data_IF_308139625874
#
_entry.id   IF_308139625874
#
_cell.length_a   1.000
_cell.length_b   1.000
_cell.length_c   1.000
_cell.angle_alpha   90.00
_cell.angle_beta   90.00
_cell.angle_gamma   90.00
#
_symmetry.space_group_name_H-M   'P 1'
#
loop_
_entity.id
_entity.type
_entity.pdbx_description
1 polymer ?
#
# COMPACT_ATOMS: atom_id res chain seq x y z
N UNK A 1 -13.43 -17.40 -11.96
CA UNK A 1 -14.29 -17.13 -10.77
C UNK A 1 -14.62 -17.32 -9.41
N UNK A 2 -14.84 -18.36 -9.41
CA UNK A 2 -15.05 -19.05 -7.76
C UNK A 2 -13.90 -18.97 -7.16
N UNK A 3 -12.72 -19.49 -7.74
CA UNK A 3 -11.52 -20.17 -6.98
C UNK A 3 -10.68 -18.36 -6.74
N UNK A 4 -11.24 -17.59 -7.48
CA UNK A 4 -10.61 -16.12 -6.86
C UNK A 4 -11.74 -15.49 -6.16
N UNK A 5 -13.03 -15.80 -5.73
CA UNK A 5 -13.82 -15.13 -4.92
C UNK A 5 -13.59 -16.00 -3.33
N UNK A 6 -13.41 -17.67 -3.55
CA UNK A 6 -12.51 -18.40 -2.91
C UNK A 6 -11.67 -18.09 -1.93
N UNK A 7 -10.52 -17.50 -2.59
CA UNK A 7 -8.89 -17.29 -1.81
C UNK A 7 -9.41 -16.07 -1.29
N UNK A 8 -9.82 -15.00 -1.87
CA UNK A 8 -10.40 -13.76 -1.41
C UNK A 8 -10.92 -13.34 0.07
N UNK A 9 -11.86 -14.87 0.08
CA UNK A 9 -12.81 -15.25 1.28
C UNK A 9 -11.73 -16.02 2.63
N UNK A 10 -10.83 -16.48 1.71
CA UNK A 10 -10.16 -17.51 3.08
C UNK A 10 -8.92 -16.75 3.29
N UNK A 11 -8.14 -15.91 2.66
CA UNK A 11 -7.15 -15.54 3.06
C UNK A 11 -7.38 -14.51 4.35
N UNK A 12 -6.84 -15.51 5.48
CA UNK A 12 -6.81 -14.59 6.81
C UNK A 12 -5.41 -14.62 7.46
N UNK A 13 -5.43 -13.51 8.25
CA UNK A 13 -4.34 -13.53 9.29
C UNK A 13 -4.99 -13.22 10.29
N UNK A 14 -4.42 -13.83 11.69
CA UNK A 14 -5.15 -13.22 13.06
C UNK A 14 -6.35 -13.65 12.93
N UNK A 15 -7.63 -14.26 12.06
CA UNK A 15 -9.00 -13.93 12.09
C UNK A 15 -9.39 -12.94 11.34
N UNK A 16 -8.62 -11.85 10.66
CA UNK A 16 -8.85 -10.94 10.21
C UNK A 16 -8.84 -10.85 8.45
N UNK A 17 -9.72 -11.26 7.97
CA UNK A 17 -9.90 -11.42 6.61
C UNK A 17 -9.22 -9.83 5.83
N UNK A 18 -7.89 -10.46 4.77
CA UNK A 18 -7.16 -9.79 3.82
C UNK A 18 -7.39 -9.17 3.10
N UNK A 19 -8.63 -10.05 2.05
CA UNK A 19 -8.79 -9.27 0.57
C UNK A 19 -10.59 -9.42 0.25
N UNK A 20 -11.51 -8.87 1.39
CA UNK A 20 -12.71 -9.09 1.12
C UNK A 20 -12.81 -7.49 1.08
N UNK A 21 -12.41 -6.72 1.14
CA UNK A 21 -12.61 -5.28 1.16
C UNK A 21 -12.84 -4.35 2.60
N UNK A 22 -12.10 -5.46 3.57
CA UNK A 22 -12.78 -4.92 4.90
C UNK A 22 -11.31 -3.92 5.44
N UNK A 23 -10.08 -3.89 4.63
CA UNK A 23 -9.13 -3.55 5.40
C UNK A 23 -8.38 -2.78 4.33
N UNK A 24 -8.76 -1.59 3.50
CA UNK A 24 -8.94 -0.96 2.06
C UNK A 24 -7.85 0.32 2.81
N UNK A 25 -7.07 0.87 1.49
CA UNK A 25 -5.94 1.41 1.62
C UNK A 25 -6.27 3.00 2.01
N UNK A 26 -6.45 3.74 2.87
CA UNK A 26 -6.46 4.93 2.51
C UNK A 26 -5.69 5.91 1.67
N UNK A 27 -6.70 6.52 0.55
CA UNK A 27 -6.38 7.48 -0.48
C UNK A 27 -6.82 8.52 -0.40
N UNK A 28 -6.17 9.65 -0.22
CA UNK A 28 -6.43 11.21 -0.47
C UNK A 28 -6.93 11.66 -2.06
N UNK A 29 -6.41 11.22 -2.67
CA UNK A 29 -6.49 11.12 -4.18
C UNK A 29 -7.48 10.47 -4.93
N UNK A 30 -7.93 10.48 -5.94
CA UNK A 30 -8.43 9.14 -6.64
C UNK A 30 -7.62 9.35 -7.41
N UNK A 31 -6.75 7.88 -8.19
CA UNK A 31 -5.78 7.82 -9.32
C UNK A 31 -6.17 7.29 -10.23
N UNK A 32 -5.63 7.37 -11.64
CA UNK A 32 -6.32 6.76 -12.47
C UNK A 32 -5.41 6.43 -13.23
N UNK A 33 -5.22 5.47 -14.58
CA UNK A 33 -3.95 4.32 -15.20
C UNK A 33 -4.40 4.21 -16.48
N UNK A 34 -4.18 4.48 -17.64
CA UNK A 34 -4.19 4.05 -18.88
C UNK A 34 -3.34 2.76 -18.62
N UNK A 35 -3.91 1.39 -18.90
CA UNK A 35 -3.03 0.02 -18.43
C UNK A 35 -2.97 -0.15 -20.01
N UNK A 36 -3.47 -0.03 -20.73
CA UNK A 36 -3.60 -0.84 -21.91
C UNK A 36 -4.21 0.24 -23.24
N UNK A 37 -3.30 0.90 -24.07
CA UNK A 37 -3.67 2.66 -24.70
C UNK A 37 -4.42 2.35 -25.86
N UNK A 38 -4.33 1.09 -26.33
CA UNK A 38 -4.64 0.96 -28.12
C UNK A 38 -4.21 2.24 -29.12
N UNK A 39 -4.41 1.91 -29.91
CA UNK A 39 -3.61 2.72 -31.07
C UNK A 39 -4.49 4.37 -31.28
N UNK A 40 -5.64 4.61 -30.25
CA UNK A 40 -6.54 5.91 -30.28
C UNK A 40 -5.48 6.76 -29.19
N UNK A 41 -4.61 5.95 -28.59
CA UNK A 41 -4.22 7.00 -27.97
C UNK A 41 -5.14 7.99 -26.59
N UNK A 42 -5.24 7.15 -25.98
CA UNK A 42 -6.27 7.29 -24.61
C UNK A 42 -5.34 8.33 -23.55
N UNK A 43 -5.37 9.07 -23.11
CA UNK A 43 -5.34 9.85 -21.70
C UNK A 43 -6.11 10.35 -21.63
N UNK A 44 -6.08 10.18 -19.94
CA UNK A 44 -7.25 11.06 -19.10
C UNK A 44 -6.87 12.61 -18.90
N UNK A 45 -8.09 13.51 -19.06
CA UNK A 45 -8.94 14.40 -18.31
C UNK A 45 -8.31 14.80 -17.13
N UNK A 46 -9.15 15.69 -16.72
CA UNK A 46 -9.28 16.13 -14.78
C UNK A 46 -10.16 14.93 -14.28
N UNK A 47 -9.49 14.60 -13.14
CA UNK A 47 -9.88 13.24 -12.56
C UNK A 47 -10.31 14.17 -11.33
N UNK A 48 -11.51 14.27 -10.84
CA UNK A 48 -12.17 15.10 -9.48
C UNK A 48 -12.64 13.96 -8.26
N UNK A 49 -12.78 14.70 -7.17
CA UNK A 49 -12.66 14.26 -5.88
C UNK A 49 -13.77 13.25 -5.99
N UNK A 50 -14.82 12.94 -6.79
CA UNK A 50 -15.54 11.55 -6.88
C UNK A 50 -15.47 10.88 -7.88
N UNK A 51 -14.47 10.51 -8.69
CA UNK A 51 -13.66 9.53 -9.39
C UNK A 51 -14.55 8.46 -9.45
N UNK A 52 -15.84 7.67 -10.21
CA UNK A 52 -16.13 6.05 -9.98
C UNK A 52 -14.76 5.19 -9.91
N UNK A 53 -14.44 4.34 -9.01
CA UNK A 53 -13.82 3.09 -9.08
C UNK A 53 -14.12 2.37 -9.71
N UNK A 54 -13.20 1.84 -10.48
CA UNK A 54 -13.56 0.89 -11.38
C UNK A 54 -12.31 0.14 -12.73
N UNK A 55 -13.18 -0.47 -13.65
CA UNK A 55 -12.16 -0.79 -15.02
C UNK A 55 -13.16 0.03 -16.03
N UNK A 56 -12.46 0.48 -16.61
CA UNK A 56 -12.77 1.32 -17.86
C UNK A 56 -12.95 1.01 -19.16
N UNK A 57 -13.46 -0.04 -19.68
CA UNK A 57 -13.10 -0.51 -21.14
C UNK A 57 -13.14 0.62 -22.26
N UNK A 58 -12.08 1.27 -22.87
CA UNK A 58 -12.61 1.87 -24.26
C UNK A 58 -12.60 0.92 -25.61
N UNK A 59 -14.43 0.88 -26.49
CA UNK A 59 -13.87 0.19 -27.13
C UNK A 59 -14.31 1.32 -28.43
N UNK A 60 -13.56 0.87 -29.89
CA UNK A 60 -13.56 1.88 -30.71
C UNK A 60 -14.64 0.90 -31.82
N UNK A 61 -15.02 1.80 -32.49
CA UNK A 61 -15.46 1.27 -33.68
C UNK A 61 -17.24 1.37 -34.18
N UNK A 62 -17.77 0.77 -35.42
CA UNK A 62 -18.98 1.05 -35.62
C UNK A 62 -20.00 0.80 -34.32
N UNK A 63 -20.02 1.49 -33.44
CA UNK A 63 -20.99 1.23 -32.47
C UNK A 63 -22.71 1.79 -31.89
N UNK A 64 -22.51 2.93 -32.95
CA UNK A 64 -24.13 3.47 -32.83
C UNK A 64 -24.38 3.70 -34.49
N UNK A 65 -25.77 3.85 -34.51
CA UNK A 65 -26.51 4.50 -35.80
C UNK A 65 -25.92 3.01 -36.58
N UNK A 66 -26.03 3.95 -37.97
CA UNK A 66 -25.50 2.66 -39.64
C UNK A 66 -24.26 2.27 -39.93
N UNK A 67 -24.28 1.12 -40.24
CA UNK A 67 -23.03 0.91 -41.01
C UNK A 67 -21.81 2.09 -42.00
N UNK A 68 -22.28 2.69 -42.39
CA UNK A 68 -21.64 3.73 -42.99
C UNK A 68 -21.72 5.10 -42.24
N UNK A 69 -21.95 5.03 -40.29
CA UNK A 69 -21.75 6.22 -39.80
C UNK A 69 -20.53 6.50 -39.73
N UNK A 70 -19.98 7.74 -38.93
CA UNK A 70 -18.93 8.11 -37.97
C UNK A 70 -18.39 7.10 -37.41
N UNK A 71 -17.07 6.53 -36.71
CA UNK A 71 -16.83 5.38 -36.27
C UNK A 71 -17.20 6.32 -34.78
N UNK A 72 -17.35 5.43 -33.78
CA UNK A 72 -17.81 5.91 -32.26
C UNK A 72 -17.03 4.96 -31.34
N UNK A 73 -16.77 5.86 -30.16
CA UNK A 73 -16.02 5.71 -29.03
C UNK A 73 -16.84 4.88 -28.19
N UNK A 74 -17.06 3.74 -27.51
CA UNK A 74 -17.71 3.72 -26.37
C UNK A 74 -17.19 3.46 -25.38
N UNK A 75 -17.31 3.78 -23.73
CA UNK A 75 -16.38 3.73 -22.67
C UNK A 75 -17.85 3.46 -21.84
N UNK A 76 -17.15 2.01 -21.25
CA UNK A 76 -17.84 0.87 -20.20
C UNK A 76 -16.97 1.20 -18.95
N UNK A 77 -17.54 1.53 -18.14
CA UNK A 77 -17.09 1.28 -17.18
C UNK A 77 -17.47 -0.05 -15.99
N UNK A 78 -17.16 -0.58 -15.52
CA UNK A 78 -17.56 -1.67 -14.55
C UNK A 78 -16.79 -1.62 -13.27
N UNK A 79 -17.98 -0.94 -12.65
CA UNK A 79 -17.28 -0.83 -10.98
C UNK A 79 -17.38 -1.93 -10.22
N UNK A 80 -16.74 -1.96 -8.37
CA UNK A 80 -16.39 -2.61 -8.01
C UNK A 80 -17.68 -4.03 -7.50
N UNK A 81 -18.81 -3.21 -7.59
CA UNK A 81 -19.92 -3.63 -7.75
C UNK A 81 -21.26 -4.57 -8.75
N UNK A 82 -20.15 -4.53 -9.34
CA UNK A 82 -20.04 -5.26 -11.08
C UNK A 82 -21.25 -4.65 -11.76
N UNK A 83 -21.24 -3.13 -11.37
CA UNK A 83 -22.40 -2.56 -12.43
C UNK A 83 -21.79 -2.09 -13.53
N UNK A 84 -22.53 -2.18 -14.28
CA UNK A 84 -21.96 -1.57 -16.08
C UNK A 84 -22.32 -0.45 -16.01
N UNK A 85 -22.01 0.73 -16.60
CA UNK A 85 -22.55 1.86 -17.23
C UNK A 85 -21.65 2.13 -18.33
N UNK A 86 -22.28 2.36 -19.42
CA UNK A 86 -21.78 2.66 -20.80
C UNK A 86 -21.90 4.15 -21.38
N UNK A 87 -21.12 5.04 -21.66
CA UNK A 87 -21.35 6.01 -22.72
C UNK A 87 -20.53 5.96 -23.94
N UNK A 88 -21.08 6.91 -25.47
CA UNK A 88 -20.45 6.51 -26.26
C UNK A 88 -20.51 8.02 -27.08
N UNK A 89 -19.50 8.62 -27.84
CA UNK A 89 -19.40 9.78 -28.40
C UNK A 89 -18.39 9.10 -30.11
N UNK A 90 -18.88 10.34 -31.05
CA UNK A 90 -18.43 10.00 -32.24
C UNK A 90 -16.89 10.30 -31.79
N UNK A 91 -16.29 9.39 -33.04
CA UNK A 91 -14.87 9.43 -32.38
C UNK A 91 -14.12 11.19 -33.09
N UNK A 92 -14.91 11.63 -33.54
CA UNK A 92 -14.36 13.24 -33.67
C UNK A 92 -14.56 14.30 -32.63
N UNK A 93 -15.58 14.00 -32.13
CA UNK A 93 -15.36 14.37 -30.35
C UNK A 93 -14.38 14.63 -30.23
N UNK A 94 -13.12 13.60 -29.99
CA UNK A 94 -11.96 13.31 -29.24
C UNK A 94 -11.80 13.74 -27.81
N UNK A 95 -12.98 13.86 -27.29
CA UNK A 95 -13.67 13.72 -25.70
C UNK A 95 -14.58 12.99 -25.46
N UNK A 96 -14.72 12.43 -23.92
CA UNK A 96 -15.81 12.44 -23.56
C UNK A 96 -16.03 12.03 -22.07
N UNK A 97 -16.94 12.31 -21.51
CA UNK A 97 -16.88 12.07 -19.76
C UNK A 97 -17.79 11.23 -19.62
N UNK A 98 -17.18 10.17 -18.60
CA UNK A 98 -18.18 9.25 -17.73
C UNK A 98 -17.73 9.75 -16.33
N UNK A 99 -18.71 10.32 -15.42
CA UNK A 99 -18.75 10.70 -14.33
C UNK A 99 -18.31 12.13 -14.15
N UNK A 100 -17.56 11.51 -12.99
CA UNK A 100 -16.64 12.89 -12.66
C UNK A 100 -15.08 12.77 -13.64
N UNK A 101 -14.94 11.73 -14.64
CA UNK A 101 -13.69 11.02 -15.52
C UNK A 101 -13.91 11.80 -16.96
N UNK A 102 -12.91 12.88 -16.74
CA UNK A 102 -13.05 12.99 -19.06
C UNK A 102 -11.71 11.97 -19.25
N UNK A 103 -12.19 11.55 -20.42
CA UNK A 103 -10.96 10.44 -21.52
C UNK A 103 -11.12 11.69 -22.31
N UNK A 104 -9.81 11.36 -22.91
CA UNK A 104 -9.62 12.65 -23.77
C UNK A 104 -8.83 11.50 -25.35
N UNK A 105 -8.64 11.40 -26.45
CA UNK A 105 -8.17 10.44 -27.54
C UNK A 105 -7.89 11.66 -28.69
N UNK A 106 -7.36 11.04 -29.55
CA UNK A 106 -6.66 11.47 -31.03
C UNK A 106 -8.24 11.44 -32.08
N UNK A 107 -8.68 12.25 -32.53
CA UNK A 107 -10.33 12.24 -32.60
C UNK A 107 -10.24 11.61 -34.37
N UNK A 108 -8.74 11.68 -34.71
CA UNK A 108 -8.26 11.66 -36.08
C UNK A 108 -7.69 10.11 -36.71
N UNK A 109 -7.40 9.19 -35.41
CA UNK A 109 -6.45 8.05 -35.71
C UNK A 109 -7.15 6.90 -36.51
N UNK A 110 -8.80 7.20 -36.27
CA UNK A 110 -9.99 6.26 -37.54
C UNK A 110 -10.67 7.23 -37.90
N UNK A 111 -10.72 6.50 -39.51
CA UNK A 111 -11.88 7.08 -40.46
C UNK A 111 -12.86 6.17 -41.44
N UNK A 112 -14.08 5.90 -40.87
CA UNK A 112 -14.88 4.97 -42.21
C UNK A 112 -14.14 4.72 -42.99
N UNK A 113 -13.89 5.64 -43.86
CA UNK A 113 -13.28 5.10 -45.35
C UNK A 113 -11.84 4.58 -44.80
N UNK A 114 -11.05 4.61 -43.94
CA UNK A 114 -10.50 3.81 -43.87
C UNK A 114 -10.95 2.38 -43.98
N UNK A 115 -12.00 2.44 -43.88
CA UNK A 115 -12.44 0.83 -43.68
C UNK A 115 -13.59 0.52 -45.26
N UNK A 116 -13.01 1.31 -46.19
CA UNK A 116 -13.83 1.35 -47.32
C UNK A 116 -15.77 1.53 -47.26
N UNK A 117 -15.73 2.97 -46.12
CA UNK A 117 -17.12 3.59 -46.00
C UNK A 117 -18.12 2.88 -45.58
N UNK A 118 -18.00 1.54 -45.38
CA UNK A 118 -18.94 0.84 -44.06
C UNK A 118 -18.28 -0.36 -43.18
N UNK A 119 -18.62 -0.36 -41.91
CA UNK A 119 -18.22 -1.20 -41.49
C UNK A 119 -19.43 -2.29 -40.11
N UNK A 120 -19.34 -2.97 -40.05
CA UNK A 120 -20.38 -3.93 -40.08
C UNK A 120 -21.12 -3.14 -38.48
N UNK A 121 -22.41 -3.23 -37.90
CA UNK A 121 -22.55 -2.92 -36.88
C UNK A 121 -21.91 -3.80 -35.71
N UNK A 122 -21.68 -2.96 -34.60
CA UNK A 122 -21.40 -3.16 -33.52
C UNK A 122 -19.43 -3.71 -33.22
N UNK A 123 -19.48 -3.58 -34.72
CA UNK A 123 -17.68 -4.23 -34.95
C UNK A 123 -17.08 -3.18 -34.75
N UNK A 124 -15.74 -3.69 -33.24
CA UNK A 124 -15.08 -3.19 -32.63
C UNK A 124 -13.23 -3.19 -33.29
N UNK A 125 -12.88 -2.20 -33.94
CA UNK A 125 -11.31 -1.92 -34.20
C UNK A 125 -10.12 -1.82 -33.63
N UNK A 126 -10.36 -1.21 -32.48
CA UNK A 126 -9.19 -0.95 -31.18
C UNK A 126 -9.90 -0.67 -30.06
N UNK A 127 -9.16 -1.38 -29.00
CA UNK A 127 -9.58 -1.19 -27.26
C UNK A 127 -8.46 -0.39 -26.77
N UNK A 128 -9.01 -0.14 -25.69
CA UNK A 128 -8.37 0.66 -24.73
C UNK A 128 -8.50 0.50 -23.09
N UNK A 129 -7.65 0.06 -22.28
CA UNK A 129 -8.36 0.00 -20.63
C UNK A 129 -7.83 1.06 -19.89
N UNK A 130 -8.38 1.20 -19.34
CA UNK A 130 -8.18 2.65 -18.00
C UNK A 130 -8.36 1.75 -16.91
N UNK A 131 -7.93 1.64 -15.58
CA UNK A 131 -8.01 2.12 -14.18
C UNK A 131 -8.36 2.61 -13.01
N UNK A 132 -9.24 2.93 -12.69
CA UNK A 132 -9.64 4.09 -11.98
C UNK A 132 -10.02 3.78 -10.13
N UNK A 133 -8.89 4.01 -9.75
CA UNK A 133 -8.68 4.10 -7.74
C UNK A 133 -9.32 5.30 -7.08
N UNK A 134 -10.56 4.73 -6.29
CA UNK A 134 -11.12 5.89 -5.80
C UNK A 134 -10.60 6.80 -4.72
N UNK A 135 -11.18 7.54 -4.13
CA UNK A 135 -10.54 8.13 -2.83
C UNK A 135 -11.21 7.38 -1.89
N UNK A 136 -10.40 6.70 -1.06
CA UNK A 136 -10.66 6.03 0.51
C UNK A 136 -10.37 7.17 1.85
N UNK A 137 -11.60 7.39 1.81
CA UNK A 137 -11.14 8.41 3.80
C UNK A 137 -11.71 7.14 4.62
N UNK A 138 -11.79 6.27 4.93
CA UNK A 138 -12.50 5.15 5.90
C UNK A 138 -10.97 4.60 6.81
N UNK A 139 -11.40 4.67 7.86
CA UNK A 139 -10.52 4.06 8.61
C UNK A 139 -10.60 2.75 8.94
N UNK A 140 -9.91 1.78 7.74
CA UNK A 140 -10.41 0.58 7.67
C UNK A 140 -8.90 -0.32 7.13
N UNK A 141 -7.81 0.66 7.47
CA UNK A 141 -6.25 0.16 7.76
C UNK A 141 -5.73 -0.64 8.93
N UNK A 142 -4.82 -1.13 8.41
CA UNK A 142 -3.73 -1.95 9.57
C UNK A 142 -3.18 -0.33 9.76
N UNK A 143 -2.63 -0.05 11.42
CA UNK A 143 -1.97 0.82 11.65
C UNK A 143 -0.92 0.15 12.74
N UNK A 144 0.55 -0.27 11.83
CA UNK A 144 1.84 -0.80 13.17
C UNK A 144 2.75 -0.06 13.64
N UNK A 145 2.96 0.35 14.79
CA UNK A 145 3.53 0.78 15.81
C UNK A 145 4.98 0.38 15.08
N UNK A 146 5.79 1.03 14.47
CA UNK A 146 7.39 0.85 13.23
C UNK A 146 8.25 1.50 14.80
N UNK A 147 8.00 2.35 15.19
CA UNK A 147 9.25 3.46 16.13
C UNK A 147 8.57 3.63 18.01
N UNK A 148 10.18 3.93 18.42
CA UNK A 148 9.38 4.00 19.69
C UNK A 148 9.00 5.77 20.41
N UNK A 149 8.84 6.68 19.36
CA UNK A 149 8.20 7.44 19.19
C UNK A 149 6.71 8.08 18.99
N UNK A 150 6.03 8.61 19.34
CA UNK A 150 4.72 8.90 18.57
C UNK A 150 4.93 9.74 17.16
N UNK A 151 4.05 9.43 16.08
CA UNK A 151 4.37 9.65 14.92
C UNK A 151 4.72 8.32 14.29
N UNK A 152 5.91 7.66 14.67
CA UNK A 152 6.08 6.50 14.06
C UNK A 152 5.57 5.36 13.30
N UNK A 153 4.21 5.43 12.91
CA UNK A 153 3.47 4.87 12.34
C UNK A 153 3.47 4.29 10.88
N UNK A 154 3.03 2.93 10.64
CA UNK A 154 2.84 2.32 9.24
C UNK A 154 1.40 2.19 9.10
N UNK A 155 1.05 3.01 8.09
CA UNK A 155 -0.05 2.25 7.35
C UNK A 155 -0.18 1.16 6.04
N UNK A 156 -0.91 0.37 6.42
CA UNK A 156 -1.23 -0.70 5.78
C UNK A 156 -2.88 -1.10 4.92
N UNK A 157 -3.12 -1.02 4.14
CA UNK A 157 -4.64 -1.05 3.80
C UNK A 157 -4.21 -2.17 2.38
N UNK A 158 -5.31 -3.26 2.58
CA UNK A 158 -5.39 -4.11 0.52
C UNK A 158 -6.88 -3.98 0.84
N UNK A 159 -7.29 -3.44 -0.52
CA UNK A 159 -8.13 -3.20 -1.26
C UNK A 159 -9.03 -4.77 -1.75
N UNK A 160 -10.03 -4.67 -2.11
CA UNK A 160 -10.92 -6.00 -1.85
C UNK A 160 -10.22 -6.12 -3.48
N UNK A 161 -10.03 -7.71 -3.24
CA UNK A 161 -9.42 -8.33 -4.45
C UNK A 161 -10.56 -9.87 -5.06
N UNK A 162 -11.68 -9.61 -4.51
CA UNK A 162 -12.42 -10.23 -5.32
C UNK A 162 -13.18 -10.43 -6.55
N UNK A 163 -13.56 -11.24 -6.87
CA UNK A 163 -13.54 -11.48 -8.51
C UNK A 163 -14.69 -10.01 -8.97
N UNK A 164 -15.56 -9.89 -8.10
CA UNK A 164 -16.39 -9.07 -8.36
C UNK A 164 -15.85 -7.62 -8.76
N UNK A 165 -15.11 -7.31 -7.39
CA UNK A 165 -14.33 -6.02 -7.51
C UNK A 165 -13.15 -5.73 -8.19
N UNK A 166 -12.77 -7.15 -8.43
CA UNK A 166 -11.80 -6.75 -9.41
C UNK A 166 -12.78 -6.30 -11.81
N UNK A 167 -14.00 -6.48 -11.54
CA UNK A 167 -14.62 -6.64 -12.71
C UNK A 167 -14.91 -7.80 -13.35
N UNK A 168 -14.56 -9.11 -12.72
CA UNK A 168 -14.95 -10.09 -13.39
C UNK A 168 -16.16 -10.62 -12.84
N UNK A 169 -17.00 -10.28 -13.73
CA UNK A 169 -18.35 -10.58 -13.14
C UNK A 169 -18.75 -12.05 -14.86
N UNK A 170 -20.04 -12.78 -14.22
CA UNK A 170 -20.47 -13.46 -15.90
C UNK A 170 -21.05 -12.60 -16.94
N UNK A 171 -21.17 -10.82 -16.93
CA UNK A 171 -21.18 -10.15 -17.95
C UNK A 171 -19.92 -9.99 -18.64
N UNK A 172 -18.86 -9.37 -17.87
CA UNK A 172 -17.53 -9.08 -18.64
C UNK A 172 -16.97 -10.15 -19.16
N UNK A 173 -17.01 -11.82 -18.45
CA UNK A 173 -16.49 -12.57 -18.97
C UNK A 173 -17.32 -13.55 -19.83
N UNK A 174 -17.12 -12.79 -20.99
CA UNK A 174 -17.93 -13.60 -21.66
C UNK A 174 -17.06 -13.97 -23.26
N UNK A 175 -17.34 -14.91 -23.81
CA UNK A 175 -16.30 -15.30 -24.93
C UNK A 175 -17.35 -15.80 -26.06
N UNK A 176 -18.31 -15.38 -26.14
CA UNK A 176 -19.43 -15.85 -27.23
C UNK A 176 -19.05 -15.78 -28.55
N UNK A 177 -18.39 -14.51 -28.82
CA UNK A 177 -18.28 -14.07 -30.08
C UNK A 177 -16.73 -12.99 -30.13
N UNK A 178 -15.77 -12.44 -30.97
CA UNK A 178 -15.25 -11.80 -31.00
C UNK A 178 -15.00 -10.98 -30.12
N UNK A 179 -15.90 -9.58 -30.29
CA UNK A 179 -16.00 -8.20 -29.44
C UNK A 179 -16.18 -9.14 -28.26
N UNK A 180 -16.69 -9.94 -27.44
CA UNK A 180 -17.16 -10.18 -26.21
C UNK A 180 -15.82 -10.80 -25.61
N UNK A 181 -14.64 -11.56 -26.36
CA UNK A 181 -13.63 -12.09 -25.99
C UNK A 181 -12.76 -11.31 -25.91
N UNK A 182 -12.53 -9.99 -26.58
CA UNK A 182 -11.17 -8.97 -26.96
C UNK A 182 -11.61 -8.11 -25.43
N UNK A 183 -13.06 -7.80 -25.18
CA UNK A 183 -13.64 -7.42 -24.31
C UNK A 183 -13.09 -7.99 -22.89
N UNK A 184 -13.45 -9.71 -22.71
CA UNK A 184 -13.09 -10.37 -21.39
C UNK A 184 -11.58 -9.95 -21.04
N UNK A 185 -10.18 -10.43 -22.13
CA UNK A 185 -9.43 -9.94 -22.23
C UNK A 185 -8.93 -8.60 -21.50
N UNK A 186 -9.66 -7.79 -21.75
CA UNK A 186 -9.06 -6.29 -21.05
C UNK A 186 -9.83 -5.97 -19.82
N UNK A 187 -10.85 -6.45 -19.80
CA UNK A 187 -11.37 -6.70 -18.21
C UNK A 187 -10.30 -7.83 -17.17
N UNK A 188 -9.91 -8.63 -17.34
CA UNK A 188 -8.58 -9.52 -17.16
C UNK A 188 -7.17 -8.38 -16.57
N UNK A 189 -7.11 -7.93 -18.11
CA UNK A 189 -5.77 -7.22 -18.17
C UNK A 189 -5.86 -5.97 -16.95
N UNK A 190 -6.79 -5.20 -16.97
CA UNK A 190 -7.44 -4.24 -15.96
C UNK A 190 -7.29 -5.13 -14.16
N UNK A 191 -7.68 -6.41 -14.14
CA UNK A 191 -7.65 -7.02 -13.01
C UNK A 191 -6.40 -6.97 -12.80
N UNK A 192 -5.69 -7.88 -13.81
CA UNK A 192 -4.42 -8.21 -13.45
C UNK A 192 -3.47 -6.94 -12.85
N UNK A 193 -3.54 -6.12 -13.58
CA UNK A 193 -2.88 -4.81 -12.88
C UNK A 193 -3.06 -4.05 -11.81
N UNK A 194 -4.32 -4.15 -11.65
CA UNK A 194 -4.89 -3.97 -9.88
C UNK A 194 -4.25 -4.96 -8.87
N UNK A 195 -4.55 -6.19 -8.96
CA UNK A 195 -3.85 -6.96 -8.02
C UNK A 195 -2.24 -6.97 -8.09
N UNK A 196 -1.81 -6.62 -9.47
CA UNK A 196 0.07 -6.18 -9.25
C UNK A 196 0.32 -4.90 -8.74
N UNK A 197 -0.49 -3.89 -8.83
CA UNK A 197 -0.31 -3.05 -8.17
C UNK A 197 -0.63 -2.92 -6.25
N UNK A 198 -1.91 -3.72 -6.08
CA UNK A 198 -1.53 -4.13 -4.93
C UNK A 198 -0.69 -5.03 -4.19
N UNK A 199 -0.01 -5.64 -4.86
CA UNK A 199 1.22 -6.56 -4.57
C UNK A 199 2.40 -5.46 -4.26
N UNK A 200 3.00 -5.00 -5.21
CA UNK A 200 3.79 -3.76 -5.41
C UNK A 200 3.64 -3.11 -4.09
N UNK A 201 2.79 -2.59 -3.71
CA UNK A 201 2.05 -1.77 -2.44
C UNK A 201 2.50 -2.46 -1.22
N UNK A 202 2.19 -3.93 -1.34
CA UNK A 202 2.99 -4.68 -0.04
C UNK A 202 4.09 -5.63 -0.08
N UNK A 203 4.32 -5.28 -1.06
CA UNK A 203 6.19 -5.47 -1.04
C UNK A 203 7.10 -4.26 -0.47
N UNK A 204 6.31 -3.02 -1.01
CA UNK A 204 7.11 -1.80 -0.51
C UNK A 204 6.70 -1.32 0.78
N UNK A 205 5.72 -2.19 1.15
CA UNK A 205 5.38 -2.29 2.79
C UNK A 205 6.51 -3.18 3.77
N UNK A 206 6.47 -4.32 2.87
CA UNK A 206 7.65 -5.59 3.64
C UNK A 206 8.85 -4.41 3.62
N UNK A 207 9.30 -4.49 2.57
CA UNK A 207 10.86 -3.50 2.54
C UNK A 207 11.30 -2.79 3.68
N UNK A 208 10.20 -1.43 3.90
CA UNK A 208 10.06 -0.74 5.14
C UNK A 208 10.12 -1.14 6.33
N UNK A 209 9.25 -2.11 6.42
CA UNK A 209 9.34 -3.17 7.67
C UNK A 209 10.46 -3.87 8.53
N UNK A 210 11.06 -4.54 7.34
CA UNK A 210 12.30 -4.72 7.40
C UNK A 210 13.53 -4.12 7.70
N UNK A 211 13.38 -2.88 6.91
CA UNK A 211 14.80 -2.04 7.18
C UNK A 211 14.47 -1.04 8.69
N UNK A 212 13.00 -0.72 9.20
CA UNK A 212 12.23 -0.77 10.17
C UNK A 212 13.33 -1.67 11.28
N UNK A 213 12.87 -2.95 11.41
CA UNK A 213 13.49 -4.08 12.02
C UNK A 213 15.01 -3.84 12.42
N UNK A 214 15.80 -3.83 11.10
CA UNK A 214 16.92 -3.78 11.60
C UNK A 214 17.82 -2.58 11.99
N UNK A 215 16.69 -1.25 12.00
CA UNK A 215 17.17 -0.17 12.52
C UNK A 215 16.80 -0.04 14.21
N UNK A 216 15.95 -0.97 14.20
CA UNK A 216 15.04 -1.37 15.88
C UNK A 216 16.21 -1.92 16.58
N UNK A 217 16.42 -3.10 15.67
CA UNK A 217 17.56 -4.13 16.33
C UNK A 217 19.00 -3.06 16.52
N UNK A 218 19.38 -2.35 15.87
CA UNK A 218 20.91 -1.80 15.74
C UNK A 218 20.49 -1.04 17.20
N UNK A 219 19.12 0.07 17.25
CA UNK A 219 18.96 1.02 18.36
C UNK A 219 19.01 0.22 19.57
N UNK A 220 18.42 -1.19 19.81
CA UNK A 220 17.92 -2.16 21.19
C UNK A 220 19.43 -2.21 21.34
N UNK A 221 20.54 -3.05 20.22
CA UNK A 221 21.90 -3.41 21.08
C UNK A 221 22.85 -1.85 21.58
N UNK A 222 22.15 -0.94 20.63
CA UNK A 222 22.93 0.51 21.49
C UNK A 222 22.73 0.88 22.71
N UNK A 223 21.22 0.86 23.01
CA UNK A 223 20.69 1.01 24.34
C UNK A 223 20.88 -0.18 25.68
N UNK A 224 20.97 -1.49 25.45
CA UNK A 224 21.86 -2.28 25.97
C UNK A 224 22.92 -2.14 26.90
N UNK A 225 23.55 -1.97 25.14
CA UNK A 225 25.20 -1.52 26.02
C UNK A 225 25.24 -0.21 26.44
N UNK A 226 24.61 1.11 26.42
CA UNK A 226 24.47 1.93 27.18
C UNK A 226 23.88 1.39 28.50
N UNK A 227 23.08 0.71 28.84
CA UNK A 227 22.62 0.41 30.02
C UNK A 227 23.70 -0.34 30.79
N UNK A 228 24.36 -1.23 29.81
CA UNK A 228 25.71 -1.47 30.66
C UNK A 228 26.48 -0.57 31.12
N UNK A 229 26.81 0.17 30.24
CA UNK A 229 27.71 1.23 30.95
C UNK A 229 27.61 1.51 32.03
N UNK A 230 26.15 2.43 32.17
CA UNK A 230 25.67 3.07 33.67
C UNK A 230 25.54 2.01 34.34
N UNK A 231 24.80 0.91 34.31
CA UNK A 231 25.29 0.08 35.28
C UNK A 231 26.66 -0.49 35.35
N UNK A 232 27.45 -0.83 35.33
CA UNK A 232 28.63 -0.85 35.36
C UNK A 232 29.52 0.57 36.19
N UNK A 233 28.96 1.69 35.49
CA UNK A 233 29.50 2.68 36.35
C UNK A 233 29.07 3.04 37.87
N UNK A 234 27.73 2.34 37.87
CA UNK A 234 27.32 2.80 39.09
C UNK A 234 27.90 2.05 40.31
N UNK A 235 27.43 0.80 39.72
CA UNK A 235 28.41 -0.56 40.24
C UNK A 235 29.94 -0.39 40.74
N UNK A 236 30.66 0.01 40.11
CA UNK A 236 32.05 1.01 40.17
C UNK A 236 32.17 1.85 41.53
N UNK A 237 30.83 2.83 41.35
CA UNK A 237 30.56 4.00 42.22
C UNK A 237 30.83 3.33 43.51
N UNK A 238 29.39 2.43 43.72
CA UNK A 238 29.09 1.44 44.78
C UNK A 238 30.39 0.91 45.62
N UNK A 239 31.08 -0.18 44.94
CA UNK A 239 32.38 -0.91 44.81
C UNK A 239 33.58 -0.16 45.62
N UNK A 240 33.72 1.35 45.29
CA UNK A 240 34.45 2.15 45.56
C UNK A 240 34.02 3.29 46.95
N UNK A 241 32.85 3.25 47.16
CA UNK A 241 32.40 3.87 48.18
C UNK A 241 32.21 2.68 49.32
N UNK A 242 31.80 1.30 49.09
CA UNK A 242 31.90 0.21 49.65
C UNK A 242 33.83 -0.57 50.37
N UNK A 243 34.31 0.23 49.51
CA UNK A 243 36.05 -0.02 49.61
C UNK A 243 36.38 0.98 50.72
N UNK A 244 35.88 2.21 50.38
CA UNK A 244 36.52 3.64 51.21
C UNK A 244 36.16 3.24 52.42
N UNK A 245 34.54 2.56 52.55
CA UNK A 245 33.86 2.30 53.92
C UNK A 245 34.87 1.17 54.83
N UNK A 246 35.10 0.02 54.24
CA UNK A 246 35.88 -1.03 54.57
C UNK A 246 37.79 -0.75 55.27
N UNK A 247 38.15 0.20 54.18
CA UNK A 247 39.46 0.85 54.80
C UNK A 247 39.08 1.70 55.73
N UNK A 248 37.68 2.71 55.87
CA UNK A 248 38.04 3.49 57.14
C UNK A 248 37.59 2.54 58.17
N UNK A 249 37.18 1.49 58.33
CA UNK A 249 36.57 0.79 59.56
C UNK A 249 38.06 -0.28 60.28
N UNK A 250 38.60 -0.69 58.91
CA UNK A 250 40.33 -0.93 59.26
C UNK A 250 40.87 -0.27 59.98
N UNK A 251 40.70 1.24 58.88
CA UNK A 251 41.68 2.47 60.07
C UNK A 251 40.87 2.50 61.16
N UNK A 252 39.66 2.78 61.48
CA UNK A 252 39.76 3.03 63.28
C UNK A 252 39.25 2.24 63.81
N UNK A 253 39.99 0.71 63.57
CA UNK A 253 40.11 -0.51 64.43
C UNK A 253 41.75 -0.07 64.73
N UNK A 254 42.73 -0.21 63.50
CA UNK A 254 44.03 0.19 63.56
C UNK A 254 44.23 1.42 64.69
N UNK A 255 43.46 2.21 64.29
CA UNK A 255 44.09 3.51 65.31
C UNK A 255 42.97 3.59 66.76
N UNK A 256 42.10 2.64 66.66
CA UNK A 256 42.11 2.08 68.01
C UNK A 256 42.91 1.75 68.70
N UNK A 257 43.41 0.47 68.28
CA UNK A 257 44.77 -0.43 68.43
C UNK A 257 45.76 0.79 68.89
N UNK A 258 46.49 1.32 68.15
CA UNK A 258 47.42 2.35 68.13
C UNK A 258 47.27 3.13 69.41
N UNK A 259 45.74 3.88 69.79
CA UNK A 259 45.78 4.97 70.47
C UNK A 259 45.14 4.20 72.43
N UNK A 260 45.24 2.51 71.77
CA UNK A 260 45.05 2.03 73.17
C UNK A 260 46.39 1.54 73.71
N UNK A 261 47.19 1.55 72.71
CA UNK A 261 48.52 1.15 73.21
C UNK A 261 49.68 2.20 73.48
N UNK A 262 49.41 3.55 72.81
CA UNK A 262 50.13 4.58 73.69
C UNK A 262 50.12 4.80 74.46
N UNK A 263 49.22 4.63 75.57
CA UNK A 263 48.91 5.27 76.78
C UNK A 263 49.71 3.53 77.57
N UNK A 264 49.72 3.13 77.15
CA UNK A 264 50.53 1.42 77.99
C UNK A 264 52.02 1.92 77.77
N UNK A 265 52.76 2.26 76.60
CA UNK A 265 53.69 2.58 76.50
C UNK A 265 54.33 4.27 77.70
N UNK A 266 53.29 4.92 77.43
CA UNK A 266 53.87 5.99 78.61
C UNK A 266 53.63 5.43 79.84
N UNK A 267 52.82 4.39 80.76
CA UNK A 267 52.96 4.00 81.34
C UNK A 267 53.69 3.22 81.96
N UNK A 268 54.58 2.46 80.92
CA UNK A 268 55.94 2.05 81.17
C UNK A 268 57.58 2.97 81.23
N UNK A 269 57.29 4.54 80.71
CA UNK A 269 58.14 5.33 81.18
C UNK A 269 58.04 6.16 82.36
N UNK A 270 56.64 5.88 82.91
CA UNK A 270 56.76 6.36 84.22
C UNK A 270 56.54 5.41 85.57
N UNK A 271 57.13 4.13 85.20
CA UNK A 271 56.95 2.99 86.21
C UNK A 271 58.77 2.29 85.83
N UNK A 272 59.89 2.70 85.24
CA UNK A 272 60.98 2.91 85.13
C UNK A 272 61.80 3.95 85.51
#
# INVERSE_FOLDING_TARGET
REEIDRISRTTEFNTKKLLDGKLENFRFTPDAKVVTGGNINVSLGTIRNTAGEGTYVIEVGQLNGSVSSAIDVRITRIDASGSITTTSATIGAGVVALGNITFRWTGSTFSISDFGGALPLNEVIDSAVVRVEALYTSNTQLIFQIGSNEGHNMIAGIDNMSAKSLGLTTSTLKVTDQNSAEKAIMVVDGAIHRVSTARAALGAIQNRLEHTIANLGVAAENLTAAESRIRDADMAKEMMQFTKQQILLQSSMSMLAQANAQPQQVLQILRG
#
